data_IF_768963408225
#
_entry.id   IF_768963408225
#
_cell.length_a   1.000
_cell.length_b   1.000
_cell.length_c   1.000
_cell.angle_alpha   90.00
_cell.angle_beta   90.00
_cell.angle_gamma   90.00
#
_symmetry.space_group_name_H-M   'P 1'
#
loop_
_entity.id
_entity.type
_entity.pdbx_description
1 polymer ?
#
# COMPACT_ATOMS: atom_id res chain seq x y z
N UNK A 1 30.47 24.25 20.85
CA UNK A 1 29.36 24.58 20.17
C UNK A 1 29.45 22.91 19.64
N UNK A 2 27.94 22.78 19.85
CA UNK A 2 27.77 21.47 19.48
C UNK A 2 27.35 21.30 17.93
N UNK A 3 28.28 20.71 17.19
CA UNK A 3 28.21 20.07 15.98
C UNK A 3 26.93 19.74 15.53
N UNK A 4 25.79 19.82 15.58
CA UNK A 4 24.82 20.22 14.29
C UNK A 4 25.46 18.69 13.38
N UNK A 5 24.86 17.16 13.67
CA UNK A 5 25.54 16.23 12.54
C UNK A 5 24.07 16.34 11.84
N UNK A 6 23.98 16.64 10.50
CA UNK A 6 23.19 16.91 9.40
C UNK A 6 23.25 15.31 8.91
N UNK A 7 22.11 14.73 8.91
CA UNK A 7 22.00 13.22 8.44
C UNK A 7 22.37 13.63 6.73
N UNK A 8 23.29 13.27 6.13
CA UNK A 8 23.60 13.40 5.14
C UNK A 8 22.37 11.94 4.50
N UNK A 9 21.80 12.37 3.71
CA UNK A 9 20.66 11.28 3.08
C UNK A 9 21.83 11.13 1.71
N UNK A 10 22.89 10.00 1.93
CA UNK A 10 23.22 9.77 0.54
C UNK A 10 22.14 9.50 -0.43
N UNK A 11 22.29 10.33 -2.14
CA UNK A 11 21.70 9.93 -2.74
C UNK A 11 21.19 8.84 -3.95
N UNK A 12 21.69 7.86 -3.12
CA UNK A 12 21.32 6.45 -3.51
C UNK A 12 20.67 6.04 -2.32
N UNK A 13 19.57 6.40 -2.00
CA UNK A 13 18.20 5.36 -1.45
C UNK A 13 18.27 4.32 -1.97
N UNK A 14 18.92 3.32 -1.64
CA UNK A 14 19.12 1.73 -2.54
C UNK A 14 17.72 1.15 -2.45
N UNK A 15 17.08 1.18 -3.83
CA UNK A 15 15.78 0.72 -3.87
C UNK A 15 15.67 -0.74 -3.57
N UNK A 16 15.23 -1.26 -2.66
CA UNK A 16 15.61 -2.71 -2.03
C UNK A 16 14.17 -3.41 -2.68
N UNK A 17 13.24 -2.45 -3.03
CA UNK A 17 12.26 -3.30 -3.46
C UNK A 17 11.54 -2.43 -4.50
N UNK A 18 11.30 -2.87 -5.92
CA UNK A 18 11.00 -2.21 -7.04
C UNK A 18 9.31 -2.17 -7.41
N UNK A 19 8.29 -1.35 -7.61
CA UNK A 19 6.86 -1.57 -7.73
C UNK A 19 7.07 -1.87 -9.13
N UNK A 20 6.16 -3.32 -9.57
CA UNK A 20 6.39 -3.90 -10.87
C UNK A 20 4.74 -3.02 -11.45
N UNK A 21 3.98 -3.71 -10.63
CA UNK A 21 2.78 -3.48 -11.22
C UNK A 21 1.64 -3.08 -9.67
N UNK A 22 0.40 -2.08 -10.24
CA UNK A 22 -0.15 -2.00 -9.46
C UNK A 22 -1.70 -2.03 -9.93
N UNK A 23 -2.67 -3.18 -9.42
CA UNK A 23 -4.20 -3.61 -9.62
C UNK A 23 -5.20 -3.07 -8.76
N UNK A 24 -5.98 -2.82 -8.97
CA UNK A 24 -6.87 -2.35 -8.13
C UNK A 24 -8.39 -2.85 -8.45
N UNK A 25 -9.25 -2.96 -7.45
CA UNK A 25 -10.81 -3.11 -7.91
C UNK A 25 -11.63 -2.94 -6.79
N UNK A 26 -12.85 -2.08 -7.53
CA UNK A 26 -13.70 -1.88 -6.31
C UNK A 26 -15.16 -3.04 -5.73
N UNK A 27 -14.78 -3.06 -4.66
CA UNK A 27 -15.80 -3.89 -3.83
C UNK A 27 -16.70 -3.23 -2.91
N UNK A 28 -17.79 -4.10 -2.55
CA UNK A 28 -18.87 -3.71 -1.51
C UNK A 28 -18.57 -5.06 -0.72
N UNK A 29 -18.32 -4.91 0.47
CA UNK A 29 -18.52 -5.97 1.64
C UNK A 29 -19.20 -5.29 2.73
N UNK A 30 -19.80 -6.70 3.13
CA UNK A 30 -21.18 -6.97 3.90
C UNK A 30 -20.54 -7.64 5.06
N UNK A 31 -21.00 -6.95 6.33
CA UNK A 31 -20.63 -7.08 7.72
C UNK A 31 -21.95 -7.62 8.41
N UNK A 32 -21.52 -8.78 8.75
CA UNK A 32 -22.75 -9.60 9.85
C UNK A 32 -22.78 -9.17 11.04
N UNK A 33 -23.86 -8.89 11.85
CA UNK A 33 -24.53 -9.65 13.15
C UNK A 33 -26.09 -9.49 13.42
N UNK A 34 -26.59 -8.38 12.49
CA UNK A 34 -28.00 -8.15 12.48
C UNK A 34 -28.43 -6.73 11.71
N UNK A 35 -27.67 -6.18 11.05
CA UNK A 35 -27.66 -5.48 10.92
C UNK A 35 -28.57 -5.21 9.09
N UNK A 36 -29.07 -4.28 8.89
CA UNK A 36 -30.29 -3.51 7.82
C UNK A 36 -29.60 -2.48 6.45
N UNK A 37 -28.17 -2.67 6.70
CA UNK A 37 -27.58 -2.06 5.75
C UNK A 37 -26.21 -1.74 5.76
N UNK A 38 -25.99 -2.80 5.31
CA UNK A 38 -24.18 -3.44 5.34
C UNK A 38 -24.07 -3.19 3.36
N UNK A 39 -23.50 -2.13 3.33
CA UNK A 39 -22.90 -1.75 1.91
C UNK A 39 -21.86 -0.87 1.73
N UNK A 40 -21.11 -1.27 2.45
CA UNK A 40 -19.43 -0.32 2.62
C UNK A 40 -19.05 -0.84 1.37
N UNK A 41 -18.66 0.61 0.54
CA UNK A 41 -17.76 -0.18 -0.55
C UNK A 41 -16.31 0.16 -0.39
N UNK A 42 -15.44 -0.84 -0.59
CA UNK A 42 -14.11 -0.28 -0.26
C UNK A 42 -13.25 -0.70 -1.54
N UNK A 43 -11.72 -0.46 -1.75
CA UNK A 43 -10.68 -0.80 -2.62
C UNK A 43 -10.05 -2.29 -2.28
N UNK A 44 -9.81 -3.10 -2.71
CA UNK A 44 -8.90 -3.92 -2.43
C UNK A 44 -7.59 -3.68 -3.90
N UNK A 45 -6.18 -3.82 -2.93
CA UNK A 45 -5.02 -3.36 -4.26
C UNK A 45 -4.94 -4.69 -3.97
N UNK A 46 -3.57 -4.67 -5.08
CA UNK A 46 -2.76 -5.81 -5.58
C UNK A 46 -1.53 -5.02 -5.99
N UNK A 47 -0.58 -5.18 -5.19
CA UNK A 47 0.82 -4.67 -5.76
C UNK A 47 2.06 -5.92 -5.91
N UNK A 48 2.71 -5.82 -7.75
CA UNK A 48 3.55 -6.72 -7.83
C UNK A 48 4.76 -5.77 -7.36
N UNK A 49 5.55 -6.62 -6.58
CA UNK A 49 7.27 -5.88 -6.29
C UNK A 49 8.24 -6.58 -6.36
N UNK A 50 9.71 -7.03 -7.20
CA UNK A 50 10.46 -6.79 -7.20
C UNK A 50 11.13 -6.68 -6.49
N UNK A 51 11.60 -7.94 -5.61
CA UNK A 51 12.73 -7.54 -4.81
C UNK A 51 14.62 -7.83 -5.23
N UNK A 52 15.41 -6.73 -4.48
CA UNK A 52 16.51 -6.93 -5.39
C UNK A 52 17.61 -7.98 -5.59
N UNK A 53 16.20 -8.86 -5.60
CA UNK A 53 17.17 -10.70 -5.65
C UNK A 53 16.34 -10.83 -7.46
N UNK A 54 15.70 -10.41 -7.79
CA UNK A 54 14.40 -10.45 -8.73
C UNK A 54 13.44 -11.07 -8.74
N UNK A 55 13.43 -11.81 -7.55
CA UNK A 55 12.08 -12.31 -6.81
C UNK A 55 11.40 -11.27 -6.74
N UNK A 56 9.46 -11.70 -7.46
CA UNK A 56 8.45 -11.02 -7.82
C UNK A 56 7.87 -11.18 -6.45
N UNK A 57 6.87 -10.55 -5.47
CA UNK A 57 5.90 -11.22 -4.71
C UNK A 57 4.87 -10.27 -4.84
N UNK A 58 3.38 -10.84 -4.91
CA UNK A 58 2.55 -9.84 -4.72
C UNK A 58 1.64 -9.89 -3.26
N UNK A 59 1.60 -8.50 -3.07
CA UNK A 59 1.03 -7.95 -1.80
C UNK A 59 -0.55 -7.35 -1.92
N UNK A 60 -1.30 -7.70 -1.02
CA UNK A 60 -3.04 -7.64 -0.99
C UNK A 60 -3.47 -6.75 0.36
N UNK A 61 -4.17 -5.91 -0.30
CA UNK A 61 -4.74 -4.76 0.91
C UNK A 61 -5.90 -4.36 0.35
N UNK A 62 -7.12 -4.65 1.75
CA UNK A 62 -8.12 -3.56 1.51
C UNK A 62 -7.90 -2.78 2.08
N UNK A 63 -8.81 -1.40 1.45
CA UNK A 63 -8.78 -0.17 2.23
C UNK A 63 -10.16 0.75 2.13
N UNK A 64 -10.61 1.62 3.09
CA UNK A 64 -11.46 2.08 2.35
C UNK A 64 -11.56 3.15 1.64
N UNK A 65 -12.63 3.89 0.52
CA UNK A 65 -12.62 4.41 -0.12
C UNK A 65 -12.16 6.27 -0.16
N UNK A 66 -11.85 6.76 1.10
CA UNK A 66 -11.60 7.93 1.33
C UNK A 66 -9.82 7.46 1.76
N UNK A 67 -9.43 6.36 2.44
CA UNK A 67 -8.17 5.92 2.28
C UNK A 67 -7.38 5.69 0.93
N UNK A 68 -8.63 5.36 -0.30
CA UNK A 68 -7.91 4.68 -1.38
C UNK A 68 -7.80 6.63 -1.94
N UNK A 69 -8.71 7.15 -1.72
CA UNK A 69 -8.09 8.75 -2.55
C UNK A 69 -6.85 9.48 -2.06
N UNK A 70 -6.54 9.31 -1.10
CA UNK A 70 -5.50 9.88 -0.03
C UNK A 70 -4.17 8.91 -0.78
N UNK A 71 -3.87 7.82 -0.86
CA UNK A 71 -2.61 7.07 -1.46
C UNK A 71 -1.87 7.63 -2.54
#
# INVERSE_FOLDING_TARGET
MEGCSEPQLDAKAKVTNQLIDFQWKLGMAVSSDSCRSLKYPYVAVMLKVADHSGQVKNRSFEMTIPQFQNF
#
